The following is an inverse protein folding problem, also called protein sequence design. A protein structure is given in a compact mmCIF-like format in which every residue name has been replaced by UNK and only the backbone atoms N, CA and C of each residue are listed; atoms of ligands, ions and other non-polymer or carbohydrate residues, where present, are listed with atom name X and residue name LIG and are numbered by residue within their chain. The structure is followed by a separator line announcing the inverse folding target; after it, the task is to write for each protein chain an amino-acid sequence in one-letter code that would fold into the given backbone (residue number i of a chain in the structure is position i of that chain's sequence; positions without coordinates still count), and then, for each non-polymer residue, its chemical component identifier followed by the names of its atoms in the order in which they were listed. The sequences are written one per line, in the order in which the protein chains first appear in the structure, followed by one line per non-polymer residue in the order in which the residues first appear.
data_IF_324895622996
#
_entry.id   IF_324895622996
#
_cell.length_a   1.000
_cell.length_b   1.000
_cell.length_c   1.000
_cell.angle_alpha   90.00
_cell.angle_beta   90.00
_cell.angle_gamma   90.00
#
_symmetry.space_group_name_H-M   'P 1'
#
loop_
_entity.id
_entity.type
_entity.pdbx_description
1 polymer ?
#
# COMPACT_ATOMS: atom_id res chain seq x y z
N UNK A 1 8.56 -11.74 -15.69
CA UNK A 1 7.88 -10.23 -15.29
C UNK A 1 7.61 -9.39 -15.99
N UNK A 2 6.67 -8.51 -16.00
CA UNK A 2 6.95 -7.42 -16.92
C UNK A 2 7.29 -6.01 -16.43
N UNK A 3 7.77 -5.42 -17.46
CA UNK A 3 7.53 -4.00 -17.36
C UNK A 3 6.96 -3.24 -17.42
N UNK A 4 5.83 -1.95 -16.70
CA UNK A 4 5.08 -1.33 -17.09
C UNK A 4 5.50 0.37 -16.61
N UNK A 5 5.02 0.85 -17.68
CA UNK A 5 6.02 2.10 -17.31
C UNK A 5 4.80 3.28 -17.63
N UNK A 6 4.78 4.54 -17.25
CA UNK A 6 4.28 5.65 -18.17
C UNK A 6 2.56 5.67 -18.28
N UNK A 7 2.41 5.05 -17.23
CA UNK A 7 0.61 5.52 -17.63
C UNK A 7 0.07 6.89 -17.65
N UNK A 8 -0.84 7.22 -18.25
CA UNK A 8 -1.59 8.25 -18.34
C UNK A 8 -1.62 9.22 -17.08
N UNK A 9 -1.57 10.02 -16.90
CA UNK A 9 -1.60 11.04 -15.88
C UNK A 9 -2.43 12.19 -15.58
N UNK A 10 -3.70 12.48 -14.75
CA UNK A 10 -4.68 13.08 -14.41
C UNK A 10 -5.00 13.50 -12.86
N UNK A 11 -5.40 14.70 -12.38
CA UNK A 11 -6.24 15.16 -11.42
C UNK A 11 -7.79 14.75 -11.54
N UNK A 12 -8.14 14.39 -12.23
CA UNK A 12 -9.48 14.15 -12.46
C UNK A 12 -9.89 12.51 -12.55
N UNK A 13 -8.64 11.42 -13.42
CA UNK A 13 -8.75 10.50 -13.57
C UNK A 13 -7.97 9.57 -12.58
N UNK A 14 -8.10 8.66 -12.26
CA UNK A 14 -6.95 7.52 -11.71
C UNK A 14 -6.64 6.78 -12.88
N UNK A 15 -5.51 6.98 -13.59
CA UNK A 15 -4.94 6.05 -14.26
C UNK A 15 -4.07 5.16 -13.64
N UNK A 16 -4.29 3.88 -14.43
CA UNK A 16 -3.15 2.59 -13.51
C UNK A 16 -2.55 1.85 -14.73
N UNK A 17 -1.10 1.69 -14.11
CA UNK A 17 -0.28 0.83 -14.86
C UNK A 17 -0.97 -0.69 -15.32
N UNK A 18 -1.32 -1.37 -14.20
CA UNK A 18 -2.10 -2.26 -13.96
C UNK A 18 -3.42 -1.99 -13.62
N UNK A 19 -4.58 -2.42 -14.03
CA UNK A 19 -5.75 -2.42 -13.31
C UNK A 19 -6.83 -3.63 -13.80
N UNK A 20 -7.06 -4.00 -12.33
CA UNK A 20 -7.83 -5.69 -11.71
C UNK A 20 -8.85 -5.20 -11.31
N UNK A 21 -10.23 -5.43 -11.98
CA UNK A 21 -11.10 -5.31 -11.67
C UNK A 21 -12.67 -6.60 -11.38
N UNK A 22 -13.40 -6.83 -10.44
CA UNK A 22 -13.64 -7.88 -10.58
C UNK A 22 -13.56 -9.72 -10.66
N UNK A 23 -12.14 -9.35 -10.33
CA UNK A 23 -11.12 -10.32 -10.64
C UNK A 23 -11.26 -11.53 -8.92
N UNK A 24 -10.85 -12.62 -9.60
CA UNK A 24 -10.23 -14.05 -8.76
C UNK A 24 -9.32 -14.45 -8.92
N UNK A 25 -8.42 -14.72 -7.84
CA UNK A 25 -7.15 -15.01 -7.65
C UNK A 25 -6.02 -14.87 -8.92
N UNK A 26 -5.76 -14.01 -9.21
CA UNK A 26 -5.22 -12.73 -9.78
C UNK A 26 -3.40 -13.47 -9.06
N UNK A 27 -2.37 -13.34 -9.66
CA UNK A 27 -1.21 -13.57 -8.88
C UNK A 27 -0.61 -12.47 -9.92
N UNK A 28 0.25 -11.37 -9.54
CA UNK A 28 1.12 -10.27 -10.12
C UNK A 28 2.18 -10.23 -9.44
N UNK A 29 2.95 -10.87 -10.33
CA UNK A 29 4.71 -11.47 -9.59
C UNK A 29 5.94 -11.06 -10.14
N UNK A 30 7.22 -10.54 -9.74
CA UNK A 30 8.39 -10.27 -10.52
C UNK A 30 7.61 -9.44 -11.71
N UNK A 31 7.31 -8.49 -11.36
CA UNK A 31 7.51 -7.01 -11.89
C UNK A 31 7.83 -5.65 -12.13
N UNK A 32 7.91 -4.92 -12.87
CA UNK A 32 8.56 -3.75 -12.24
C UNK A 32 7.93 -2.57 -13.35
N UNK A 33 7.60 -1.80 -12.11
CA UNK A 33 6.28 -0.62 -12.72
C UNK A 33 7.15 1.00 -12.65
N UNK A 34 7.06 1.78 -12.70
CA UNK A 34 7.63 2.83 -13.31
C UNK A 34 6.82 3.86 -13.50
N UNK A 35 7.23 5.05 -13.21
CA UNK A 35 6.70 6.66 -13.57
C UNK A 35 5.11 6.36 -13.84
N UNK A 36 4.24 5.06 -13.47
CA UNK A 36 2.79 5.49 -13.21
C UNK A 36 2.17 6.24 -12.11
N UNK A 37 0.92 7.03 -13.31
CA UNK A 37 0.37 7.76 -11.86
C UNK A 37 -0.58 6.78 -10.52
N UNK A 38 -1.24 5.69 -10.89
CA UNK A 38 -1.20 4.14 -9.91
C UNK A 38 -0.61 3.28 -10.50
N UNK A 39 0.50 2.85 -9.53
CA UNK A 39 0.98 1.22 -10.43
C UNK A 39 -0.09 0.32 -10.16
N UNK A 40 -0.15 -0.25 -9.33
CA UNK A 40 -1.25 -1.33 -9.27
C UNK A 40 -2.28 -0.87 -8.69
N UNK A 41 -3.25 -1.21 -9.40
CA UNK A 41 -5.36 -1.05 -8.86
C UNK A 41 -6.24 -1.97 -8.73
N UNK A 42 -6.47 -2.52 -7.85
CA UNK A 42 -7.23 -3.46 -7.62
C UNK A 42 -8.69 -3.16 -7.05
N UNK A 43 -9.85 -3.98 -7.62
CA UNK A 43 -11.00 -3.37 -7.32
C UNK A 43 -12.33 -4.67 -7.27
N UNK A 44 -13.33 -4.44 -6.23
CA UNK A 44 -14.12 -5.76 -6.03
C UNK A 44 -13.26 -6.86 -6.07
N UNK A 45 -11.94 -7.20 -5.83
CA UNK A 45 -11.32 -8.39 -6.36
C UNK A 45 -10.86 -8.54 -5.22
N UNK A 46 -10.77 -10.24 -5.10
CA UNK A 46 -10.43 -11.31 -4.00
C UNK A 46 -9.18 -12.77 -4.05
N UNK A 47 -9.25 -13.14 -3.14
CA UNK A 47 -7.95 -13.94 -2.85
C UNK A 47 -6.71 -13.54 -4.08
N UNK A 48 -6.36 -12.17 -3.91
CA UNK A 48 -5.16 -12.04 -5.06
C UNK A 48 -4.04 -12.16 -4.52
N UNK A 49 -2.86 -11.90 -5.04
CA UNK A 49 -1.31 -12.04 -4.93
C UNK A 49 -0.90 -11.07 -5.56
N UNK A 50 0.25 -9.94 -5.01
CA UNK A 50 1.14 -9.34 -5.04
C UNK A 50 2.15 -9.33 -4.34
N UNK A 51 3.33 -10.13 -5.15
CA UNK A 51 4.62 -10.23 -4.22
C UNK A 51 6.05 -10.08 -5.43
N UNK A 52 7.01 -10.04 -5.03
CA UNK A 52 8.00 -9.59 -5.45
C UNK A 52 8.11 -8.38 -6.48
N UNK A 53 7.54 -7.45 -6.62
CA UNK A 53 7.24 -6.57 -7.84
C UNK A 53 8.23 -5.24 -6.83
N UNK A 54 8.89 -4.61 -8.04
CA UNK A 54 9.60 -3.40 -7.67
C UNK A 54 8.94 -2.62 -8.84
N UNK A 55 7.71 -1.30 -7.58
CA UNK A 55 7.18 -0.40 -7.98
C UNK A 55 8.02 1.34 -7.48
N UNK A 56 8.37 1.69 -8.33
CA UNK A 56 8.55 3.22 -8.13
C UNK A 56 7.73 4.11 -9.12
N UNK A 57 7.73 5.25 -8.47
CA UNK A 57 7.19 6.51 -9.23
C UNK A 57 7.67 7.87 -9.17
N UNK A 58 8.17 8.42 -10.15
CA UNK A 58 9.60 9.65 -9.90
C UNK A 58 8.34 10.93 -10.21
N UNK A 59 7.00 11.04 -9.78
CA UNK A 59 6.08 11.89 -10.18
C UNK A 59 6.23 12.85 -8.94
N UNK A 60 6.97 14.28 -8.93
CA UNK A 60 6.95 15.23 -7.94
C UNK A 60 5.51 15.99 -7.74
N UNK A 61 4.65 16.13 -8.37
CA UNK A 61 3.44 16.68 -8.43
C UNK A 61 2.58 15.94 -7.51
N UNK A 62 2.36 16.85 -6.53
CA UNK A 62 1.59 16.11 -5.66
C UNK A 62 -0.35 15.75 -5.98
N UNK A 63 -0.52 16.91 -6.83
CA UNK A 63 -1.94 17.00 -7.74
C UNK A 63 -2.22 15.45 -8.48
N UNK A 64 -1.09 14.65 -8.79
CA UNK A 64 -1.35 13.88 -10.25
C UNK A 64 -0.53 12.64 -9.36
N UNK A 65 0.43 12.61 -8.57
CA UNK A 65 0.39 11.09 -7.65
C UNK A 65 -0.66 10.31 -7.44
N UNK A 66 -0.67 9.25 -7.67
CA UNK A 66 -1.17 8.21 -7.05
C UNK A 66 -0.20 6.98 -6.19
N UNK A 67 -0.96 5.98 -5.88
CA UNK A 67 -0.66 4.69 -4.79
C UNK A 67 0.14 4.12 -5.55
N UNK A 68 1.32 3.14 -4.89
CA UNK A 68 2.36 2.26 -5.46
C UNK A 68 0.84 1.14 -5.65
N UNK A 69 0.15 0.29 -4.68
CA UNK A 69 -0.48 -0.68 -4.40
C UNK A 69 -2.23 -0.02 -3.91
N UNK A 70 -2.79 -0.04 -4.60
CA UNK A 70 -4.07 0.51 -4.33
C UNK A 70 -5.31 -0.82 -4.25
N UNK A 71 -6.05 -0.97 -3.21
CA UNK A 71 -7.31 -2.17 -3.18
C UNK A 71 -8.40 -1.09 -2.71
N UNK A 72 -9.46 -1.54 -3.44
CA UNK A 72 -10.43 -1.35 -3.26
C UNK A 72 -11.66 -2.38 -3.16
N UNK A 73 -12.15 -2.36 -1.81
CA UNK A 73 -13.51 -3.26 -2.04
C UNK A 73 -13.12 -4.49 -2.14
N UNK A 74 -11.60 -4.87 -1.27
CA UNK A 74 -11.10 -6.41 -2.12
C UNK A 74 -11.04 -7.00 -0.41
N UNK A 75 -11.27 -8.81 -0.84
CA UNK A 75 -11.08 -9.20 0.19
C UNK A 75 -9.64 -10.34 0.11
N UNK A 76 -9.43 -10.80 0.94
CA UNK A 76 -7.98 -12.01 0.95
C UNK A 76 -7.43 -11.68 0.44
N UNK A 77 -6.68 -10.39 0.54
CA UNK A 77 -5.19 -10.06 -0.58
C UNK A 77 -3.84 -10.64 0.38
N UNK A 78 -3.41 -11.29 -0.79
CA UNK A 78 -1.88 -11.29 -0.44
C UNK A 78 -0.54 -10.39 -0.61
N UNK A 79 0.08 -9.87 -0.06
CA UNK A 79 0.41 -8.39 -0.54
C UNK A 79 2.00 -8.47 0.22
N UNK A 80 3.46 -9.24 -0.31
CA UNK A 80 4.21 -9.50 0.13
C UNK A 80 5.24 -9.47 -0.81
N UNK A 81 6.65 -8.89 0.22
CA UNK A 81 7.88 -8.99 -0.32
C UNK A 81 8.40 -8.06 -1.65
N UNK A 82 7.49 -7.08 -1.76
CA UNK A 82 7.30 -5.56 -3.30
C UNK A 82 8.25 -4.82 -1.87
N UNK A 83 8.71 -4.24 -3.19
CA UNK A 83 9.46 -3.50 -2.67
C UNK A 83 9.23 -1.76 -3.78
N UNK A 84 9.16 -0.94 -3.06
CA UNK A 84 7.72 0.17 -3.11
C UNK A 84 8.57 1.55 -2.86
N UNK A 85 8.73 2.40 -3.82
CA UNK A 85 9.07 3.54 -3.17
C UNK A 85 8.56 5.08 -4.44
N UNK A 86 8.73 6.23 -3.73
CA UNK A 86 8.45 7.60 -4.49
C UNK A 86 7.00 7.42 -5.14
N UNK A 87 6.19 7.34 -4.36
CA UNK A 87 4.12 6.99 -5.00
C UNK A 87 3.87 7.97 -3.69
N UNK A 88 2.84 8.04 -4.02
CA UNK A 88 1.52 9.05 -3.05
C UNK A 88 1.77 7.72 -1.59
N UNK A 89 0.67 7.58 -1.68
CA UNK A 89 1.14 6.04 -0.91
C UNK A 89 1.95 5.16 -1.57
N UNK A 90 2.40 4.01 -0.36
CA UNK A 90 3.15 3.12 -1.23
C UNK A 90 2.27 2.04 -0.90
N UNK A 91 1.57 1.57 0.30
CA UNK A 91 0.32 1.06 -0.10
C UNK A 91 -1.36 1.62 0.83
N UNK A 92 -2.31 1.27 -0.33
CA UNK A 92 -3.20 1.98 -0.14
C UNK A 92 -4.65 1.19 -0.02
N UNK A 93 -5.37 0.26 0.84
CA UNK A 93 -6.19 0.11 1.39
C UNK A 93 -7.55 0.60 1.66
N UNK A 94 -8.95 0.01 1.07
CA UNK A 94 -10.04 0.84 1.63
C UNK A 94 -11.10 -0.16 0.99
N UNK A 95 -11.88 -0.47 2.56
CA UNK A 95 -12.70 -1.30 2.56
C UNK A 95 -12.18 -3.41 2.11
N UNK A 96 -10.60 -3.51 2.59
CA UNK A 96 -10.20 -4.57 2.31
C UNK A 96 -10.26 -5.52 3.42
N UNK A 97 -10.89 -6.56 3.77
CA UNK A 97 -10.68 -7.51 4.56
C UNK A 97 -9.80 -8.61 4.73
N UNK A 98 -9.50 -9.23 5.92
CA UNK A 98 -8.78 -10.85 5.98
C UNK A 98 -7.76 -10.99 4.99
N UNK A 99 -7.24 -9.74 5.35
CA UNK A 99 -5.98 -9.72 4.06
C UNK A 99 -4.52 -9.49 4.65
N UNK A 100 -3.39 -10.05 4.12
CA UNK A 100 -1.77 -9.98 4.45
C UNK A 100 -1.59 -9.11 3.92
N UNK A 101 -0.64 -8.36 4.45
CA UNK A 101 0.20 -7.13 4.51
C UNK A 101 2.21 -7.97 4.82
N UNK A 102 2.61 -7.95 4.04
CA UNK A 102 4.09 -8.60 5.11
C UNK A 102 5.45 -8.73 3.80
N UNK A 103 6.42 -8.58 4.60
CA UNK A 103 7.80 -8.62 4.27
C UNK A 103 7.74 -7.28 3.36
N UNK A 104 6.98 -6.10 3.06
CA UNK A 104 7.50 -5.07 2.15
C UNK A 104 8.21 -4.16 2.89
N UNK A 105 9.55 -3.84 1.95
CA UNK A 105 10.32 -2.47 2.05
C UNK A 105 8.97 -1.98 1.43
N UNK A 106 9.01 -0.11 1.88
CA UNK A 106 8.15 0.69 1.24
C UNK A 106 9.08 1.87 1.91
N UNK A 107 9.69 3.19 1.09
CA UNK A 107 10.37 4.23 1.28
C UNK A 107 9.98 5.31 0.46
N UNK A 108 10.19 6.25 0.83
CA UNK A 108 10.23 7.73 0.16
C UNK A 108 9.06 7.91 0.09
N UNK A 109 7.75 7.28 0.09
CA UNK A 109 6.26 8.24 0.17
C UNK A 109 5.75 9.32 0.18
N UNK A 110 5.12 10.34 -0.59
CA UNK A 110 4.87 11.67 0.02
C UNK A 110 4.09 11.84 0.50
N UNK A 111 3.20 10.78 1.30
CA UNK A 111 2.09 11.05 2.31
C UNK A 111 2.65 9.33 3.45
N UNK A 112 2.08 8.65 3.32
CA UNK A 112 2.67 7.16 3.77
C UNK A 112 3.02 5.98 3.29
N UNK A 113 3.64 5.64 3.98
CA UNK A 113 3.76 4.08 3.65
C UNK A 113 3.01 2.92 3.44
N UNK A 114 2.33 2.67 4.75
CA UNK A 114 0.52 1.95 4.31
C UNK A 114 -0.33 3.12 4.83
N UNK A 115 -1.40 3.08 4.07
CA UNK A 115 -2.41 3.42 4.45
C UNK A 115 -3.81 2.55 4.61
N UNK A 116 -4.63 2.97 5.67
CA UNK A 116 -5.49 1.66 5.16
C UNK A 116 -6.64 2.28 6.23
N UNK A 117 -7.90 2.28 5.43
CA UNK A 117 -9.16 2.85 5.95
C UNK A 117 -10.53 1.60 6.05
N UNK A 118 -11.58 1.41 6.85
CA UNK A 118 -12.37 0.61 6.97
C UNK A 118 -12.13 -0.68 6.34
N UNK A 119 -10.88 -0.93 6.92
CA UNK A 119 -10.43 -2.80 6.57
C UNK A 119 -10.08 -3.03 7.72
N UNK A 120 -10.88 -4.40 7.61
CA UNK A 120 -10.80 -5.15 9.13
C UNK A 120 -10.16 -6.54 8.84
N UNK A 121 -9.75 -7.16 9.93
CA UNK A 121 -9.01 -8.38 9.97
C UNK A 121 -7.77 -8.85 9.46
N UNK A 122 -6.99 -7.35 9.25
CA UNK A 122 -5.96 -7.96 8.29
C UNK A 122 -4.71 -8.01 9.44
N UNK A 123 -3.81 -8.75 8.48
CA UNK A 123 -2.38 -9.14 9.51
C UNK A 123 -1.64 -7.83 8.33
N UNK A 124 -0.49 -7.17 9.32
CA UNK A 124 0.10 -6.38 8.95
C UNK A 124 2.06 -6.85 9.84
N UNK A 125 2.50 -7.62 8.80
CA UNK A 125 4.01 -8.25 9.64
C UNK A 125 5.40 -7.92 8.91
N UNK A 126 6.52 -7.43 9.85
CA UNK A 126 7.64 -7.82 9.32
C UNK A 126 7.59 -6.76 7.67
N UNK A 127 7.23 -5.98 8.43
CA UNK A 127 7.35 -4.82 6.90
C UNK A 127 8.10 -3.92 7.49
N UNK A 128 9.04 -3.15 6.64
CA UNK A 128 9.69 -2.15 6.91
C UNK A 128 9.25 -0.40 6.07
N UNK A 129 9.23 0.42 7.15
CA UNK A 129 8.64 1.75 6.50
C UNK A 129 9.57 2.91 6.58
N UNK A 130 10.42 3.27 5.69
CA UNK A 130 11.42 4.38 6.22
C UNK A 130 11.32 5.78 5.06
N UNK A 131 11.83 6.75 5.49
CA UNK A 131 11.51 8.03 4.76
C UNK A 131 10.31 8.20 4.06
N UNK A 132 9.41 8.24 4.74
CA UNK A 132 8.18 8.43 4.27
C UNK A 132 7.47 9.42 5.27
N UNK A 133 6.47 9.93 4.30
CA UNK A 133 5.91 11.66 5.27
C UNK A 133 5.47 10.54 6.69
N UNK A 134 4.76 9.75 6.85
CA UNK A 134 4.58 9.25 8.18
C UNK A 134 4.32 7.73 7.44
N UNK A 135 4.93 7.26 8.47
CA UNK A 135 5.02 5.32 8.30
C UNK A 135 3.67 4.74 7.98
N UNK A 136 2.79 4.31 8.70
CA UNK A 136 1.66 4.11 8.52
C UNK A 136 0.21 4.67 9.06
N UNK A 137 -0.76 4.61 8.67
CA UNK A 137 -1.90 5.35 8.85
C UNK A 137 -2.97 4.27 9.19
N UNK A 138 -3.76 4.25 10.24
CA UNK A 138 -4.67 2.84 10.71
C UNK A 138 -6.14 3.87 10.95
N UNK A 139 -6.90 3.98 10.13
CA UNK A 139 -8.23 4.92 10.16
C UNK A 139 -9.46 3.73 10.33
N UNK A 140 -10.20 3.97 11.49
CA UNK A 140 -11.88 3.10 11.42
C UNK A 140 -11.46 1.70 10.77
N UNK A 141 -10.90 0.82 11.78
CA UNK A 141 -10.52 -0.30 11.48
C UNK A 141 -10.51 -1.21 12.89
N UNK A 142 -11.05 -2.10 13.01
CA UNK A 142 -11.16 -3.81 13.43
C UNK A 142 -10.26 -5.17 14.09
N UNK A 143 -10.23 -5.43 14.46
CA UNK A 143 -9.34 -6.84 14.56
C UNK A 143 -8.57 -7.09 13.46
N UNK A 144 -7.28 -5.71 13.81
CA UNK A 144 -5.82 -5.78 13.03
C UNK A 144 -5.00 -6.30 14.12
N UNK A 145 -4.03 -6.95 13.59
CA UNK A 145 -2.87 -7.47 13.80
C UNK A 145 -1.47 -6.85 13.41
N UNK A 146 -0.49 -6.57 13.95
CA UNK A 146 0.65 -5.52 13.72
C UNK A 146 1.99 -6.07 14.30
N UNK A 147 2.76 -6.98 13.38
CA UNK A 147 3.85 -7.83 14.15
C UNK A 147 4.98 -7.30 13.82
N UNK A 148 5.88 -7.06 14.72
CA UNK A 148 7.32 -6.88 14.11
C UNK A 148 7.57 -6.12 13.16
N UNK A 149 6.72 -4.71 12.66
CA UNK A 149 7.06 -4.19 11.82
C UNK A 149 8.06 -2.47 12.19
N UNK A 150 8.69 -2.14 11.33
CA UNK A 150 9.55 -1.39 11.13
C UNK A 150 9.16 -0.08 10.79
N UNK A 151 9.55 0.77 11.72
CA UNK A 151 9.19 2.38 11.14
C UNK A 151 10.16 3.28 11.53
N UNK A 152 10.99 3.48 10.49
CA UNK A 152 11.91 4.54 10.78
C UNK A 152 12.26 5.79 10.24
N UNK A 153 12.89 6.67 10.29
CA UNK A 153 13.17 7.99 9.80
C UNK A 153 11.90 8.38 8.42
N UNK A 154 10.74 8.01 9.39
CA UNK A 154 9.67 9.02 8.87
C UNK A 154 9.64 10.36 9.31
N UNK A 155 9.28 11.12 8.31
CA UNK A 155 9.90 12.46 8.66
C UNK A 155 8.97 13.27 7.80
N UNK A 156 7.78 14.50 8.34
CA UNK A 156 7.17 15.32 7.10
C UNK A 156 6.61 16.55 8.07
N UNK A 157 5.25 17.07 7.86
CA UNK A 157 4.36 17.63 8.13
C UNK A 157 4.11 17.13 8.95
N UNK A 158 3.47 16.11 8.87
CA UNK A 158 2.24 15.33 10.09
C UNK A 158 2.95 13.75 10.08
N UNK A 159 4.07 13.64 10.52
CA UNK A 159 5.21 12.99 11.11
C UNK A 159 4.79 11.91 11.93
N UNK A 160 4.20 11.06 11.88
CA UNK A 160 4.33 9.94 12.77
C UNK A 160 4.95 8.38 12.47
N UNK A 161 5.52 7.78 12.98
CA UNK A 161 5.74 6.43 12.76
C UNK A 161 4.48 5.68 12.42
N UNK A 162 3.58 5.21 13.51
CA UNK A 162 2.05 4.90 12.95
C UNK A 162 1.17 5.70 13.97
N UNK A 163 -0.03 6.25 12.77
CA UNK A 163 -1.18 7.32 13.09
C UNK A 163 -2.57 5.88 13.36
N UNK A 164 -2.75 6.37 14.54
CA UNK A 164 -3.99 5.41 14.59
C UNK A 164 -4.87 6.44 15.05
N UNK A 165 -6.08 5.95 14.36
CA UNK A 165 -7.24 6.48 14.48
C UNK A 165 -8.82 5.69 14.32
N UNK A 166 -9.43 5.72 15.80
CA UNK A 166 -10.66 4.19 15.88
C UNK A 166 -10.36 3.42 15.31
N UNK A 167 -9.02 1.99 15.71
CA UNK A 167 -8.79 1.14 16.12
C UNK A 167 -9.50 -0.06 17.38
N UNK A 168 -10.16 -0.54 17.13
CA UNK A 168 -10.95 -1.52 17.98
C UNK A 168 -10.30 -2.81 17.88
N UNK A 169 -10.16 -3.55 19.04
CA UNK A 169 -10.18 -5.06 19.53
C UNK A 169 -8.95 -5.48 18.04
N UNK A 170 -7.61 -4.61 18.35
CA UNK A 170 -6.51 -5.22 17.52
C UNK A 170 -5.14 -5.66 18.43
N UNK A 171 -3.90 -5.51 17.88
CA UNK A 171 -2.97 -6.20 18.18
C UNK A 171 -1.66 -5.56 17.59
N UNK A 172 -1.17 -4.77 18.55
CA UNK A 172 0.47 -4.07 18.04
C UNK A 172 1.26 -4.91 19.04
N UNK A 173 2.06 -5.67 18.39
CA UNK A 173 3.46 -6.07 19.12
C UNK A 173 4.68 -5.81 18.68
N UNK A 174 6.00 -6.17 19.11
CA UNK A 174 7.22 -6.25 18.49
C UNK A 174 7.24 -5.13 17.49
N UNK A 175 6.91 -4.03 17.50
CA UNK A 175 7.16 -3.16 15.82
C UNK A 175 8.06 -2.10 17.33
N UNK A 176 9.17 -1.64 15.86
CA UNK A 176 10.36 -1.15 16.44
C UNK A 176 10.34 0.67 15.53
#
# INVERSE_FOLDING_TARGET
GLQIQHSARSSRIDYSGLHIENARSVIVRHCVFRANQFSIMFQNSRHCTVIHNNISSNIVQNAIMGNAIHCWKCDDMHIAENVIGHNRDGIYLEFVNASRIEHNKVSGCARYGLHFMFSHFNVYRANFFSHNQAGVAVMFAHHVTMLNNVFTLNRGSSSYGLLIKELQYSTIKGNR
#
